data_IF_518096560324
#
_entry.id   IF_518096560324
#
_cell.length_a   1.000
_cell.length_b   1.000
_cell.length_c   1.000
_cell.angle_alpha   90.00
_cell.angle_beta   90.00
_cell.angle_gamma   90.00
#
_symmetry.space_group_name_H-M   'P 1'
#
loop_
_entity.id
_entity.type
_entity.pdbx_description
1 polymer ?
#
# COMPACT_ATOMS: atom_id res chain seq x y z
N UNK A 1 -38.45 23.81 9.12
CA UNK A 1 -37.01 22.66 8.84
C UNK A 1 -36.26 23.55 7.89
N UNK A 2 -34.98 23.53 8.43
CA UNK A 2 -33.93 24.20 7.76
C UNK A 2 -33.89 23.70 6.21
N UNK A 3 -33.86 24.67 5.71
CA UNK A 3 -33.83 24.24 4.40
C UNK A 3 -31.87 23.99 4.22
N UNK A 4 -31.32 22.79 3.60
CA UNK A 4 -29.96 22.36 3.75
C UNK A 4 -29.74 23.33 2.08
N UNK A 5 -28.59 24.11 2.66
CA UNK A 5 -27.80 24.89 1.80
C UNK A 5 -27.38 23.93 0.62
N UNK A 6 -27.08 24.11 -0.42
CA UNK A 6 -27.08 23.17 -1.29
C UNK A 6 -25.27 23.50 -1.19
N UNK A 7 -24.95 21.93 -1.65
CA UNK A 7 -23.22 21.52 -0.56
C UNK A 7 -22.69 22.24 -2.32
N UNK A 8 -21.44 22.88 -2.44
CA UNK A 8 -20.56 23.39 -3.05
C UNK A 8 -19.19 22.56 -4.14
N UNK A 9 -19.64 21.40 -3.21
CA UNK A 9 -18.60 20.12 -3.80
C UNK A 9 -19.09 20.29 -5.12
N UNK A 10 -17.89 20.44 -5.68
CA UNK A 10 -17.51 20.20 -7.33
C UNK A 10 -17.68 18.33 -7.44
N UNK A 11 -18.43 18.24 -8.65
CA UNK A 11 -18.87 17.11 -9.44
C UNK A 11 -17.57 15.99 -9.19
N UNK A 12 -17.27 14.69 -8.60
CA UNK A 12 -16.46 14.07 -8.99
C UNK A 12 -16.57 13.53 -9.89
N UNK A 13 -15.04 13.38 -11.21
CA UNK A 13 -15.23 13.04 -12.19
C UNK A 13 -14.95 11.77 -12.29
N UNK A 14 -15.14 11.10 -13.33
CA UNK A 14 -14.70 9.62 -13.58
C UNK A 14 -12.82 9.06 -13.17
N UNK A 15 -12.19 10.12 -13.77
CA UNK A 15 -11.20 10.70 -13.93
C UNK A 15 -10.44 10.48 -11.84
N UNK A 16 -11.32 10.90 -11.45
CA UNK A 16 -11.01 10.67 -9.58
C UNK A 16 -11.26 9.41 -9.45
N UNK A 17 -12.23 9.00 -10.02
CA UNK A 17 -11.98 7.43 -9.41
C UNK A 17 -11.37 6.63 -9.93
N UNK A 18 -10.87 6.62 -11.38
CA UNK A 18 -9.90 5.81 -11.57
C UNK A 18 -8.28 6.33 -11.26
N UNK A 19 -7.95 7.55 -11.00
CA UNK A 19 -7.38 7.53 -10.36
C UNK A 19 -6.53 7.18 -8.89
N UNK A 20 -8.03 7.35 -8.08
CA UNK A 20 -7.94 7.14 -6.94
C UNK A 20 -7.48 5.36 -6.74
N UNK A 21 -8.35 4.83 -8.03
CA UNK A 21 -8.71 3.35 -7.61
C UNK A 21 -7.18 2.09 -8.45
N UNK A 22 -6.63 3.21 -9.14
CA UNK A 22 -5.17 3.10 -9.98
C UNK A 22 -4.20 2.32 -8.90
N UNK A 23 -4.32 3.71 -7.86
CA UNK A 23 -3.17 2.94 -6.65
C UNK A 23 -3.43 1.71 -6.09
N UNK A 24 -4.54 0.97 -6.23
CA UNK A 24 -4.43 -0.81 -5.73
C UNK A 24 -4.38 -1.11 -6.53
N UNK A 25 -3.79 -1.35 -8.25
CA UNK A 25 -3.09 -2.01 -8.83
C UNK A 25 -1.45 -2.25 -8.04
N UNK A 26 -0.56 -1.21 -7.88
CA UNK A 26 0.78 -1.90 -7.12
C UNK A 26 0.23 -2.21 -5.56
N UNK A 27 -0.36 -1.63 -4.99
CA UNK A 27 -1.16 -1.93 -3.29
C UNK A 27 -1.39 -3.52 -3.47
N UNK A 28 -2.64 -4.02 -3.88
CA UNK A 28 -3.40 -5.24 -4.21
C UNK A 28 -2.34 -6.33 -5.02
N UNK A 29 -2.04 -5.40 -6.02
CA UNK A 29 -1.17 -6.85 -6.93
C UNK A 29 0.03 -6.90 -6.50
N UNK A 30 0.83 -6.35 -5.74
CA UNK A 30 2.43 -6.24 -5.30
C UNK A 30 1.67 -7.53 -3.92
N UNK A 31 0.88 -7.30 -2.79
CA UNK A 31 0.73 -8.42 -1.91
C UNK A 31 -0.48 -9.41 -2.73
N UNK A 32 -1.04 -9.56 -3.93
CA UNK A 32 -0.62 -10.41 -4.37
C UNK A 32 -0.09 -11.79 -5.24
N UNK A 33 1.35 -11.02 -5.35
CA UNK A 33 2.50 -11.45 -5.69
C UNK A 33 3.01 -11.81 -4.69
N UNK A 34 3.39 -11.36 -3.75
CA UNK A 34 3.99 -11.27 -2.31
C UNK A 34 3.08 -13.09 -1.78
N UNK A 35 2.33 -12.69 -1.84
CA UNK A 35 1.43 -13.69 -1.25
C UNK A 35 1.42 -15.46 -1.70
N UNK A 36 1.36 -15.06 -3.09
CA UNK A 36 1.49 -16.34 -3.89
C UNK A 36 2.84 -16.76 -4.08
N UNK A 37 3.81 -16.07 -4.29
CA UNK A 37 5.08 -16.48 -4.63
C UNK A 37 6.57 -16.40 -4.03
N UNK A 38 6.55 -15.13 -2.77
CA UNK A 38 7.69 -15.05 -2.20
C UNK A 38 7.95 -16.02 -1.25
N UNK A 39 7.41 -17.31 -1.21
CA UNK A 39 7.63 -18.18 -0.02
C UNK A 39 8.10 -19.38 -1.00
N UNK A 40 7.74 -19.64 -2.20
CA UNK A 40 8.19 -20.36 -2.67
C UNK A 40 10.02 -19.79 -3.69
N UNK A 41 9.48 -18.44 -3.95
CA UNK A 41 11.07 -17.75 -4.08
C UNK A 41 12.08 -17.84 -3.01
N UNK A 42 12.08 -17.44 -2.10
CA UNK A 42 12.64 -17.96 -0.92
C UNK A 42 13.12 -19.47 -0.81
N UNK A 43 12.51 -20.08 -0.84
CA UNK A 43 12.54 -21.48 -0.57
C UNK A 43 12.83 -22.66 -1.85
N UNK A 44 13.03 -21.96 -2.86
CA UNK A 44 13.14 -23.19 -4.00
C UNK A 44 14.37 -22.21 -4.79
N UNK A 45 14.56 -20.88 -5.44
CA UNK A 45 15.34 -20.40 -5.61
C UNK A 45 16.60 -19.58 -4.94
N UNK A 46 16.06 -19.60 -3.33
CA UNK A 46 16.91 -18.30 -2.41
C UNK A 46 17.79 -19.36 -1.47
N UNK A 47 17.27 -20.96 -1.32
CA UNK A 47 17.93 -21.43 -0.92
C UNK A 47 17.19 -21.73 1.04
N UNK A 48 16.56 -20.82 1.10
CA UNK A 48 16.10 -20.45 2.19
C UNK A 48 15.33 -21.94 3.19
N UNK A 49 15.46 -22.37 4.21
CA UNK A 49 14.73 -23.28 5.12
C UNK A 49 12.97 -22.93 5.14
N UNK A 50 12.33 -23.30 4.76
CA UNK A 50 10.81 -23.11 5.37
C UNK A 50 10.41 -22.56 6.55
N UNK A 51 11.49 -22.88 7.80
CA UNK A 51 11.61 -21.97 9.02
C UNK A 51 12.02 -20.63 8.81
N UNK A 52 13.03 -20.39 8.43
CA UNK A 52 13.65 -19.11 7.75
C UNK A 52 13.07 -18.68 7.01
N UNK A 53 11.92 -18.92 6.40
CA UNK A 53 10.98 -17.92 5.23
C UNK A 53 9.62 -17.93 6.55
N UNK A 54 8.99 -18.61 7.02
CA UNK A 54 8.39 -18.89 8.10
C UNK A 54 8.58 -16.81 9.32
N UNK A 55 9.71 -17.44 9.42
CA UNK A 55 10.86 -16.10 10.71
C UNK A 55 10.43 -14.99 9.84
N UNK A 56 10.76 -14.80 8.75
CA UNK A 56 10.73 -13.36 7.94
C UNK A 56 9.55 -12.84 7.66
N UNK A 57 8.14 -13.60 7.53
CA UNK A 57 6.64 -13.35 7.48
C UNK A 57 6.21 -12.67 8.90
N UNK A 58 6.91 -13.64 9.61
CA UNK A 58 6.65 -13.60 11.43
C UNK A 58 7.17 -12.06 11.98
N UNK A 59 8.43 -11.79 12.00
CA UNK A 59 8.71 -10.91 12.35
C UNK A 59 8.10 -9.41 11.71
N UNK A 60 8.08 -9.64 10.61
CA UNK A 60 7.58 -8.61 9.67
C UNK A 60 6.21 -8.01 10.26
N UNK A 61 5.15 -8.96 10.40
CA UNK A 61 3.85 -8.82 10.78
C UNK A 61 3.59 -8.78 12.11
N UNK A 62 5.14 -8.70 13.25
CA UNK A 62 4.94 -8.39 14.12
C UNK A 62 5.82 -6.86 14.05
N UNK A 63 6.39 -6.54 13.20
CA UNK A 63 6.77 -4.86 13.25
C UNK A 63 5.90 -4.18 12.80
N UNK A 64 4.83 -4.64 11.82
CA UNK A 64 3.82 -3.95 11.40
C UNK A 64 2.58 -3.75 12.27
N UNK A 65 2.28 -4.21 13.14
CA UNK A 65 1.26 -4.48 14.28
C UNK A 65 1.63 -3.45 15.05
N UNK A 66 2.86 -2.65 15.08
CA UNK A 66 3.74 -1.93 15.80
C UNK A 66 4.06 -0.67 15.30
N UNK A 67 4.47 -0.74 13.60
CA UNK A 67 4.61 0.66 12.82
C UNK A 67 3.21 0.56 12.30
N UNK A 68 2.27 0.49 12.09
CA UNK A 68 1.22 0.75 11.71
C UNK A 68 0.31 2.03 12.49
N UNK A 69 -0.33 1.42 13.20
CA UNK A 69 -0.44 2.30 14.46
C UNK A 69 0.20 3.87 14.43
N UNK A 70 1.82 3.69 14.69
CA UNK A 70 2.74 4.63 14.54
C UNK A 70 2.57 5.70 13.53
N UNK A 71 2.11 4.81 12.13
CA UNK A 71 2.66 5.61 10.96
C UNK A 71 1.25 6.13 10.90
N UNK A 72 0.09 5.88 11.23
CA UNK A 72 -1.33 6.47 11.33
C UNK A 72 -1.28 8.11 12.31
N UNK A 73 -0.47 7.60 13.54
CA UNK A 73 -0.42 8.71 14.91
C UNK A 73 0.56 9.59 14.05
N UNK A 74 1.42 9.61 13.56
CA UNK A 74 2.42 10.43 12.72
C UNK A 74 1.45 11.16 11.81
N UNK A 75 1.05 10.65 10.85
CA UNK A 75 0.73 10.64 9.75
C UNK A 75 -0.32 12.06 9.70
N UNK A 76 -1.26 11.85 10.68
CA UNK A 76 -2.41 12.16 11.34
C UNK A 76 -1.73 13.90 11.70
N UNK A 77 -0.87 13.81 12.48
CA UNK A 77 -0.19 15.35 13.54
C UNK A 77 1.27 15.79 12.28
N UNK A 78 1.11 15.35 11.43
CA UNK A 78 2.69 15.50 10.76
C UNK A 78 2.20 17.11 9.84
N UNK A 79 1.09 17.44 9.77
CA UNK A 79 0.40 18.87 9.42
C UNK A 79 1.37 19.92 10.42
N UNK A 80 1.12 19.97 11.07
CA UNK A 80 1.92 20.57 12.32
C UNK A 80 3.79 20.83 11.82
N UNK A 81 4.02 20.01 11.11
CA UNK A 81 5.30 20.46 10.84
C UNK A 81 5.76 21.28 9.94
N UNK A 82 7.15 21.55 9.48
CA UNK A 82 7.50 22.40 8.41
C UNK A 82 7.31 21.71 7.03
N UNK A 83 7.45 20.42 7.08
CA UNK A 83 7.20 19.63 5.67
C UNK A 83 5.89 18.95 5.46
N UNK A 84 4.79 18.94 6.97
CA UNK A 84 3.15 18.81 6.42
C UNK A 84 2.89 20.25 6.12
N UNK A 85 3.11 21.20 6.27
CA UNK A 85 2.96 22.79 6.27
C UNK A 85 2.85 22.59 4.14
N UNK A 86 3.95 22.45 3.65
CA UNK A 86 4.90 22.65 2.51
C UNK A 86 3.98 21.72 1.78
N UNK A 87 3.98 20.59 2.14
CA UNK A 87 3.70 19.71 0.94
C UNK A 87 2.16 18.52 0.94
N UNK A 88 1.55 19.33 2.47
CA UNK A 88 0.25 19.05 2.92
C UNK A 88 0.44 17.26 3.54
N UNK A 89 -0.41 17.33 4.61
CA UNK A 89 -0.17 16.08 5.43
C UNK A 89 0.24 14.95 4.90
N UNK A 90 -0.34 14.30 4.04
CA UNK A 90 -0.83 12.99 3.61
C UNK A 90 0.18 13.02 2.35
N UNK A 91 0.18 14.30 1.27
CA UNK A 91 0.99 14.07 0.24
C UNK A 91 2.02 13.72 0.41
N UNK A 92 3.11 14.12 1.70
CA UNK A 92 4.11 13.98 1.71
C UNK A 92 4.56 12.35 2.20
N UNK A 93 3.53 11.54 2.68
CA UNK A 93 3.68 9.86 3.03
C UNK A 93 3.98 9.22 1.71
N UNK A 94 2.72 9.23 0.90
CA UNK A 94 2.14 9.04 -0.41
C UNK A 94 3.84 9.55 -1.70
N UNK A 95 4.33 10.41 -1.35
CA UNK A 95 5.65 10.71 -2.09
C UNK A 95 6.77 10.20 -1.84
N UNK A 96 6.78 10.29 -0.16
CA UNK A 96 8.02 9.53 0.18
C UNK A 96 7.59 8.05 -0.01
N UNK A 97 6.76 7.21 -0.14
CA UNK A 97 6.54 5.86 -0.22
C UNK A 97 7.15 5.80 -2.17
N UNK A 98 6.40 6.39 -3.24
CA UNK A 98 7.33 6.38 -5.02
C UNK A 98 9.31 5.65 -4.45
N UNK A 99 10.33 6.50 -3.96
CA UNK A 99 11.18 6.66 -4.23
C UNK A 99 11.43 4.28 -3.54
N UNK A 100 10.69 4.45 -2.67
CA UNK A 100 10.85 3.02 -1.84
C UNK A 100 10.23 2.03 -2.15
N UNK A 101 9.48 2.21 -3.69
CA UNK A 101 8.46 1.17 -4.55
C UNK A 101 9.79 0.43 -4.69
N UNK A 102 11.14 0.47 -5.25
CA UNK A 102 12.52 -0.05 -5.14
C UNK A 102 12.72 -1.62 -4.94
N UNK A 103 12.00 -1.00 -3.24
CA UNK A 103 12.14 -2.02 -2.23
C UNK A 103 11.59 -2.74 -2.45
N UNK A 104 10.58 -3.55 -3.51
CA UNK A 104 9.64 -4.58 -4.20
C UNK A 104 10.86 -5.29 -4.39
N UNK A 105 11.49 -4.26 -5.54
CA UNK A 105 12.57 -5.41 -6.32
C UNK A 105 13.42 -5.69 -5.65
N UNK A 106 13.88 -5.48 -4.67
CA UNK A 106 14.99 -6.01 -3.63
C UNK A 106 14.68 -6.95 -2.62
N UNK A 107 13.43 -7.46 -2.51
CA UNK A 107 12.89 -8.83 -2.30
C UNK A 107 13.45 -10.19 -3.57
N UNK A 108 13.25 -9.56 -4.53
CA UNK A 108 13.57 -10.78 -5.48
C UNK A 108 15.00 -10.67 -6.01
N UNK A 109 15.66 -10.13 -5.57
CA UNK A 109 17.11 -10.66 -5.76
C UNK A 109 17.98 -11.56 -5.36
N UNK A 110 18.07 -12.96 -6.17
CA UNK A 110 18.08 -14.34 -6.00
C UNK A 110 20.18 -13.97 -5.45
N UNK A 111 20.33 -15.16 -4.64
CA UNK A 111 21.76 -15.41 -4.41
C UNK A 111 22.01 -14.67 -2.71
N UNK A 112 21.02 -14.10 -2.57
CA UNK A 112 21.52 -12.98 -0.93
C UNK A 112 21.13 -14.19 0.47
N UNK A 113 21.18 -13.86 1.29
CA UNK A 113 21.30 -14.67 2.60
C UNK A 113 20.12 -14.32 3.95
N UNK A 114 19.76 -15.33 4.64
CA UNK A 114 18.76 -14.74 5.19
C UNK A 114 18.26 -13.17 6.10
N UNK A 115 19.16 -12.88 6.03
CA UNK A 115 19.19 -10.96 6.80
C UNK A 115 18.96 -9.90 5.72
N UNK A 116 19.72 -10.01 4.68
CA UNK A 116 19.20 -9.35 3.28
C UNK A 116 17.74 -9.56 3.07
N UNK A 117 16.67 -11.07 3.16
CA UNK A 117 15.38 -10.91 2.94
C UNK A 117 14.55 -10.74 3.51
N UNK A 118 15.50 -11.05 5.14
CA UNK A 118 14.89 -9.91 6.11
C UNK A 118 14.28 -8.32 6.17
N UNK A 119 15.64 -7.92 5.98
CA UNK A 119 15.43 -6.43 6.12
C UNK A 119 14.57 -5.79 4.93
N UNK A 120 14.90 -6.48 3.40
CA UNK A 120 14.29 -6.51 2.52
C UNK A 120 12.88 -6.15 2.33
N UNK A 121 12.01 -7.49 3.20
CA UNK A 121 10.71 -7.82 3.28
C UNK A 121 9.85 -6.79 4.33
N UNK A 122 10.79 -6.22 5.65
CA UNK A 122 10.39 -5.43 6.47
C UNK A 122 10.84 -4.42 5.76
N UNK A 123 11.47 -3.68 4.86
CA UNK A 123 11.57 -2.47 4.46
C UNK A 123 10.66 -2.37 3.72
N UNK A 124 10.38 -3.07 2.59
CA UNK A 124 8.80 -3.58 1.71
C UNK A 124 7.54 -2.87 2.66
N UNK A 125 7.42 -3.57 3.98
CA UNK A 125 6.49 -4.10 4.57
C UNK A 125 6.19 -2.26 5.21
N UNK A 126 7.43 -1.74 5.73
CA UNK A 126 7.26 -0.59 6.36
C UNK A 126 6.98 0.94 5.30
N UNK A 127 7.30 0.35 4.09
CA UNK A 127 6.87 1.42 2.82
C UNK A 127 5.27 1.78 2.37
N UNK A 128 4.93 0.53 2.47
CA UNK A 128 3.68 -0.25 2.37
C UNK A 128 2.68 0.67 3.23
N UNK A 129 2.90 0.46 4.59
CA UNK A 129 2.06 1.09 5.40
C UNK A 129 2.23 2.36 5.73
N UNK A 130 3.16 2.64 5.26
CA UNK A 130 3.43 4.22 5.08
C UNK A 130 2.67 4.96 4.18
N UNK A 131 2.34 4.03 3.30
CA UNK A 131 1.84 4.53 1.84
C UNK A 131 0.07 4.27 2.12
N UNK A 132 0.02 3.09 1.96
CA UNK A 132 -1.60 2.69 2.20
C UNK A 132 -2.24 3.44 3.74
N UNK A 133 -1.66 3.29 4.64
CA UNK A 133 -2.82 4.19 5.60
C UNK A 133 -3.22 5.22 5.55
N UNK A 134 -1.95 6.56 5.02
CA UNK A 134 -2.66 7.85 4.90
C UNK A 134 -3.52 8.24 3.46
N UNK A 135 -3.18 6.91 2.74
CA UNK A 135 -3.97 7.04 1.58
C UNK A 135 -5.57 6.35 2.05
N UNK A 136 -5.75 5.23 2.09
CA UNK A 136 -6.95 4.55 3.22
C UNK A 136 -7.90 6.22 3.46
N UNK A 137 -7.68 6.61 4.18
CA UNK A 137 -8.52 7.49 5.40
C UNK A 137 -8.56 9.00 4.09
N UNK A 138 -7.69 8.65 2.78
CA UNK A 138 -8.05 10.01 1.99
C UNK A 138 -9.19 10.07 1.76
N UNK A 139 -10.46 8.46 0.88
CA UNK A 139 -11.19 8.93 0.64
C UNK A 139 -12.61 9.37 1.29
N UNK A 140 -11.95 8.92 3.08
CA UNK A 140 -13.53 9.45 3.55
C UNK A 140 -12.94 10.94 3.66
N UNK A 141 -12.02 11.23 3.80
CA UNK A 141 -11.84 13.56 3.57
C UNK A 141 -12.17 13.64 2.13
N UNK A 142 -12.25 13.11 1.06
CA UNK A 142 -12.68 13.64 -0.56
C UNK A 142 -14.04 13.91 -0.35
N UNK A 143 -15.49 13.10 0.74
CA UNK A 143 -16.46 13.19 0.21
C UNK A 143 -17.18 13.15 1.45
N UNK A 144 -18.14 14.24 1.58
CA UNK A 144 -19.22 13.26 2.96
C UNK A 144 -20.29 12.17 2.47
N UNK A 145 -20.59 12.52 0.90
CA UNK A 145 -21.59 11.69 0.65
C UNK A 145 -21.03 10.04 0.73
N UNK A 146 -22.24 9.17 0.98
CA UNK A 146 -21.93 8.25 1.02
C UNK A 146 -22.19 7.41 -0.28
N UNK A 147 -23.04 7.52 -1.33
CA UNK A 147 -22.44 7.08 -2.57
C UNK A 147 -21.21 7.75 -3.59
N UNK A 148 -20.46 8.51 -2.80
CA UNK A 148 -19.27 8.88 -3.60
C UNK A 148 -18.17 8.40 -2.90
N UNK A 149 -18.45 7.81 -1.65
CA UNK A 149 -17.36 7.22 -0.91
C UNK A 149 -17.47 5.59 -1.20
N UNK A 150 -18.29 4.94 -1.51
CA UNK A 150 -18.58 3.88 -2.25
C UNK A 150 -18.44 3.60 -3.44
N UNK A 151 -18.15 4.82 -4.43
CA UNK A 151 -17.49 4.62 -6.05
C UNK A 151 -16.27 4.51 -5.46
N UNK A 152 -15.78 5.06 -5.08
CA UNK A 152 -13.98 5.40 -4.67
C UNK A 152 -13.74 4.12 -4.11
N UNK A 153 -14.50 3.37 -3.01
CA UNK A 153 -14.26 1.96 -2.46
C UNK A 153 -14.49 1.19 -3.65
N UNK A 154 -14.77 1.36 -4.79
CA UNK A 154 -15.76 0.30 -6.08
C UNK A 154 -14.80 -0.01 -6.43
N UNK A 155 -13.96 1.27 -6.89
CA UNK A 155 -13.24 1.63 -7.57
C UNK A 155 -11.83 1.09 -7.96
N UNK A 156 -10.99 1.15 -6.10
CA UNK A 156 -10.05 0.29 -5.88
C UNK A 156 -10.29 -0.96 -5.85
N UNK A 157 -11.18 -1.87 -5.48
CA UNK A 157 -11.90 -3.13 -5.28
C UNK A 157 -11.52 -3.71 -6.65
N UNK A 158 -12.33 -2.94 -7.73
CA UNK A 158 -11.84 -3.17 -9.29
C UNK A 158 -10.52 -3.31 -9.64
N UNK A 159 -9.68 -2.29 -8.97
CA UNK A 159 -8.52 -2.72 -10.12
C UNK A 159 -7.42 -3.21 -9.21
N UNK A 160 -7.75 -3.20 -7.57
CA UNK A 160 -6.95 -4.54 -7.14
C UNK A 160 -7.35 -5.71 -7.39
N UNK A 161 -9.00 -6.07 -7.38
CA UNK A 161 -8.94 -7.57 -8.15
C UNK A 161 -8.07 -8.10 -9.46
N UNK A 162 -8.44 -6.51 -10.44
CA UNK A 162 -7.72 -7.11 -11.66
C UNK A 162 -6.25 -7.13 -11.92
N UNK A 163 -5.47 -6.61 -10.83
CA UNK A 163 -4.14 -6.49 -10.79
C UNK A 163 -4.00 -7.82 -9.90
N UNK A 164 -4.21 -8.33 -9.21
CA UNK A 164 -4.53 -9.28 -8.02
C UNK A 164 -4.68 -11.02 -8.70
N UNK A 165 -5.66 -10.54 -10.10
CA UNK A 165 -5.88 -11.95 -10.90
C UNK A 165 -4.23 -11.47 -12.13
N UNK A 166 -4.08 -10.63 -12.65
CA UNK A 166 -3.00 -10.40 -13.45
C UNK A 166 -1.52 -10.78 -12.77
N UNK A 167 -1.60 -10.79 -11.56
CA UNK A 167 -0.40 -10.92 -10.88
C UNK A 167 -0.15 -12.26 -10.53
N UNK A 168 -0.96 -12.98 -10.35
CA UNK A 168 -1.54 -14.68 -10.18
C UNK A 168 -1.08 -15.40 -11.26
N UNK A 169 -1.28 -14.78 -12.57
CA UNK A 169 -0.74 -15.50 -14.15
C UNK A 169 1.02 -14.88 -14.45
N UNK A 170 1.17 -14.12 -13.66
CA UNK A 170 2.73 -13.61 -13.78
C UNK A 170 4.09 -14.43 -14.14
N UNK A 171 4.06 -15.92 -13.27
CA UNK A 171 4.71 -16.85 -13.67
C UNK A 171 4.84 -17.97 -14.38
N UNK A 172 3.41 -17.52 -15.31
CA UNK A 172 2.95 -18.22 -16.23
C UNK A 172 3.56 -17.90 -17.98
N UNK A 173 4.16 -16.53 -17.41
CA UNK A 173 4.65 -15.93 -18.64
C UNK A 173 6.43 -15.39 -18.37
N UNK A 174 6.77 -16.25 -17.58
CA UNK A 174 8.24 -15.98 -17.45
C UNK A 174 8.40 -17.74 -17.43
#
# INVERSE_FOLDING_TARGET
MPETAPSTARPVRLQNYLAYGSNDVLGAGSMAVISGWVLIFYTQFCGLSAGQAATIFAVARILDAFASPMIGYISDHFGGTWLGRKFGRRRFFILAAIPLLPSFALMWLPGQGFWYYLFSYVLFELVYAMEIIPFETLAAEMSTDYRTKAKFAGSRILFGQASAILAGFLPLWL
#
